data_IF_420159418814
#
_entry.id   IF_420159418814
#
_cell.length_a   1.000
_cell.length_b   1.000
_cell.length_c   1.000
_cell.angle_alpha   90.00
_cell.angle_beta   90.00
_cell.angle_gamma   90.00
#
_symmetry.space_group_name_H-M   'P 1'
#
loop_
_entity.id
_entity.type
_entity.pdbx_description
1 polymer ?
#
# COMPACT_ATOMS: atom_id res chain seq x y z
N UNK A 1 -14.91 1.84 20.11
CA UNK A 1 -15.58 1.49 18.08
C UNK A 1 -14.61 1.24 17.62
N UNK A 2 -14.48 0.37 16.77
CA UNK A 2 -13.37 -0.30 15.56
C UNK A 2 -13.02 0.84 14.99
N UNK A 3 -11.80 1.55 14.94
CA UNK A 3 -11.67 2.19 14.47
C UNK A 3 -11.11 1.40 12.96
N UNK A 4 -12.29 1.79 12.09
CA UNK A 4 -12.03 1.11 10.56
C UNK A 4 -11.81 1.94 9.70
N UNK A 5 -10.78 2.39 8.91
CA UNK A 5 -10.70 2.91 7.69
C UNK A 5 -11.25 3.03 6.47
N UNK A 6 -11.64 4.02 6.02
CA UNK A 6 -12.59 4.25 4.75
C UNK A 6 -12.02 3.57 3.24
N UNK A 7 -12.94 3.09 2.87
CA UNK A 7 -12.18 1.53 2.02
C UNK A 7 -12.09 2.76 0.24
N UNK A 8 -12.67 3.80 0.48
CA UNK A 8 -12.64 4.99 -0.92
C UNK A 8 -11.74 5.96 -0.57
N UNK A 9 -10.97 6.32 0.72
CA UNK A 9 -10.07 6.89 1.13
C UNK A 9 -8.78 6.45 0.87
N UNK A 10 -8.73 4.65 0.89
CA UNK A 10 -7.86 4.39 0.32
C UNK A 10 -7.03 4.02 -0.59
N UNK A 11 -8.32 3.86 -1.39
CA UNK A 11 -8.41 4.06 -3.03
C UNK A 11 -8.08 5.01 -3.69
N UNK A 12 -8.53 6.28 -3.43
CA UNK A 12 -7.91 7.77 -3.90
C UNK A 12 -6.40 8.02 -3.60
N UNK A 13 -6.22 7.49 -2.61
CA UNK A 13 -4.55 7.83 -1.55
C UNK A 13 -3.86 6.60 -2.65
N UNK A 14 -3.78 5.79 -3.24
CA UNK A 14 -3.21 4.75 -3.81
C UNK A 14 -3.63 5.12 -5.68
N UNK A 15 -4.35 5.93 -5.96
CA UNK A 15 -4.84 6.43 -7.21
C UNK A 15 -3.92 7.22 -8.34
N UNK A 16 -2.57 7.68 -7.65
CA UNK A 16 -1.22 7.65 -8.30
C UNK A 16 -0.66 6.87 -9.08
N UNK A 17 -0.96 5.43 -8.15
CA UNK A 17 -0.26 3.97 -8.43
C UNK A 17 -1.23 3.27 -9.46
N UNK A 18 -2.53 3.84 -9.10
CA UNK A 18 -3.78 2.86 -10.18
C UNK A 18 -3.39 3.22 -11.72
N UNK A 19 -2.36 4.20 -11.82
CA UNK A 19 -2.63 4.47 -13.02
C UNK A 19 -1.01 3.33 -13.64
N UNK A 20 0.16 2.90 -13.26
CA UNK A 20 0.89 2.23 -13.26
C UNK A 20 0.71 0.87 -12.85
N UNK A 21 -0.33 0.71 -12.37
CA UNK A 21 -0.82 -0.41 -11.79
C UNK A 21 -1.65 -0.96 -13.13
N UNK A 22 -2.30 -0.24 -13.87
CA UNK A 22 -3.10 -0.81 -14.80
C UNK A 22 -2.53 -0.83 -16.47
N UNK A 23 -1.59 0.00 -16.53
CA UNK A 23 -0.06 -0.23 -17.60
C UNK A 23 0.10 -1.61 -17.35
N UNK A 24 0.20 -2.11 -16.12
CA UNK A 24 0.81 -3.53 -16.36
C UNK A 24 -0.04 -4.39 -15.88
N UNK A 25 -1.49 -4.20 -15.81
CA UNK A 25 -2.71 -5.52 -15.85
C UNK A 25 -3.04 -6.03 -14.30
N UNK A 26 -2.11 -4.86 -13.61
CA UNK A 26 -2.15 -5.21 -11.92
C UNK A 26 -3.65 -4.08 -11.52
N UNK A 27 -3.86 -4.81 -10.45
CA UNK A 27 -4.94 -4.20 -9.50
C UNK A 27 -4.51 -4.58 -8.03
N UNK A 28 -4.76 -3.53 -7.36
CA UNK A 28 -4.81 -3.21 -5.72
C UNK A 28 -6.08 -3.58 -4.91
N UNK A 29 -6.50 -4.53 -4.38
CA UNK A 29 -7.65 -4.73 -3.68
C UNK A 29 -7.44 -4.74 -2.05
N UNK A 30 -8.56 -4.08 -1.63
CA UNK A 30 -8.29 -3.78 -0.03
C UNK A 30 -9.09 -5.05 0.79
N UNK A 31 -8.62 -5.85 1.40
CA UNK A 31 -8.73 -7.05 1.93
C UNK A 31 -9.04 -6.65 3.18
N UNK A 32 -8.66 -5.79 4.13
CA UNK A 32 -8.98 -5.74 5.62
C UNK A 32 -8.61 -3.95 5.83
N UNK A 33 -9.69 -3.35 6.90
CA UNK A 33 -8.89 -1.84 7.26
C UNK A 33 -9.38 -1.99 8.64
N UNK A 34 -9.02 -3.14 9.40
CA UNK A 34 -9.35 -3.31 10.75
C UNK A 34 -8.74 -2.50 11.73
N UNK A 35 -8.65 -1.59 13.01
CA UNK A 35 -7.92 -0.97 13.58
C UNK A 35 -6.62 -0.14 13.13
N UNK A 36 -6.94 0.44 11.85
CA UNK A 36 -5.99 1.04 11.22
C UNK A 36 -4.99 0.37 10.25
N UNK A 37 -4.80 -1.02 10.48
CA UNK A 37 -4.05 -2.09 9.59
C UNK A 37 -4.83 -2.28 8.27
N UNK A 38 -4.39 -1.47 7.02
CA UNK A 38 -4.32 -1.91 6.11
C UNK A 38 -3.95 -3.51 5.58
N UNK A 39 -5.08 -4.35 5.31
CA UNK A 39 -4.39 -5.13 4.30
C UNK A 39 -4.47 -5.22 2.47
N UNK A 40 -3.74 -5.55 2.42
CA UNK A 40 -4.08 -5.19 0.17
C UNK A 40 -3.16 -6.14 -0.51
N UNK A 41 -4.25 -6.74 -1.29
CA UNK A 41 -3.46 -7.79 -2.51
C UNK A 41 -3.27 -7.35 -3.32
N UNK A 42 -1.48 -7.40 -4.04
CA UNK A 42 -1.44 -7.30 -5.10
C UNK A 42 -1.54 -8.38 -6.74
N UNK A 43 -3.03 -8.38 -7.27
CA UNK A 43 -3.33 -9.21 -7.97
C UNK A 43 -2.87 -8.63 -9.44
N UNK A 44 -3.56 -10.01 -10.71
CA UNK A 44 -2.74 -9.52 -11.94
C UNK A 44 -1.69 -9.66 -12.58
N UNK A 45 -0.98 -8.53 -13.71
CA UNK A 45 0.96 -8.81 -13.56
C UNK A 45 1.77 -8.23 -12.78
N UNK A 46 0.88 -7.95 -11.11
CA UNK A 46 2.01 -7.47 -10.22
C UNK A 46 2.16 -8.35 -9.66
N UNK A 47 1.97 -9.55 -9.48
CA UNK A 47 2.50 -10.64 -9.13
C UNK A 47 3.47 -11.60 -9.77
N UNK A 48 4.63 -11.27 -9.26
CA UNK A 48 6.00 -11.63 -9.37
C UNK A 48 6.54 -10.87 -10.63
N UNK A 49 6.30 -10.18 -10.44
CA UNK A 49 7.43 -8.70 -11.49
C UNK A 49 8.72 -8.24 -10.87
N UNK A 50 9.70 -7.84 -11.00
CA UNK A 50 10.60 -7.45 -10.47
C UNK A 50 10.15 -5.73 -9.68
N UNK A 51 9.18 -5.53 -10.80
CA UNK A 51 8.35 -4.38 -10.13
C UNK A 51 7.70 -3.94 -9.12
N UNK A 52 7.10 -4.90 -8.33
CA UNK A 52 6.59 -5.16 -7.39
C UNK A 52 7.08 -4.71 -5.82
N UNK A 53 7.86 -4.87 -5.84
CA UNK A 53 8.48 -4.10 -4.25
C UNK A 53 8.84 -2.58 -4.78
N UNK A 54 8.59 -1.59 -5.79
CA UNK A 54 8.72 -0.76 -5.86
C UNK A 54 7.06 -0.05 -5.96
N UNK A 55 6.04 -0.78 -6.03
CA UNK A 55 4.40 -0.25 -6.20
C UNK A 55 4.60 -0.52 -4.77
N UNK A 56 4.49 -1.96 -3.93
CA UNK A 56 4.50 -1.84 -2.87
C UNK A 56 4.94 -0.33 -1.76
N UNK A 57 5.80 -0.34 -2.35
CA UNK A 57 6.77 1.08 -1.61
C UNK A 57 5.90 2.19 -1.93
N UNK A 58 5.68 2.50 -2.86
CA UNK A 58 4.72 3.75 -3.58
C UNK A 58 3.46 3.66 -2.97
N UNK A 59 3.16 2.29 -2.65
CA UNK A 59 1.53 1.99 -1.76
C UNK A 59 1.63 2.55 -0.68
N UNK A 60 2.30 2.00 0.17
CA UNK A 60 3.12 2.11 1.66
C UNK A 60 3.39 3.26 1.88
N UNK A 61 3.93 3.87 1.25
CA UNK A 61 4.49 5.64 1.59
C UNK A 61 3.11 6.52 1.69
N UNK A 62 2.17 6.26 0.81
CA UNK A 62 0.96 6.84 0.42
C UNK A 62 -0.06 6.88 1.30
N UNK A 63 -0.10 5.45 1.87
CA UNK A 63 -0.98 5.25 2.82
C UNK A 63 -0.34 5.78 4.26
N UNK A 64 0.35 5.69 4.80
CA UNK A 64 1.30 5.69 5.82
C UNK A 64 1.19 7.65 6.17
N UNK A 65 0.65 7.94 5.02
CA UNK A 65 0.94 9.64 5.28
C UNK A 65 -0.45 9.55 5.85
N UNK A 66 -1.86 9.09 6.21
CA UNK A 66 -2.62 9.09 6.41
C UNK A 66 -2.81 8.93 7.79
N UNK A 67 -3.59 9.54 8.77
CA UNK A 67 -3.62 9.53 10.08
C UNK A 67 -4.14 8.49 10.96
N UNK A 68 -5.37 8.01 10.25
CA UNK A 68 -6.28 6.90 10.25
C UNK A 68 -5.29 5.70 10.34
N UNK A 69 -4.53 5.37 9.44
CA UNK A 69 -3.27 4.46 9.26
C UNK A 69 -2.39 4.20 10.26
N UNK A 70 -2.22 2.77 10.37
CA UNK A 70 -1.20 2.70 11.77
C UNK A 70 -0.23 1.86 10.97
N UNK A 71 -0.92 0.95 9.88
CA UNK A 71 0.40 -0.50 9.45
C UNK A 71 -0.49 -0.48 8.12
N UNK A 72 0.06 -0.77 6.81
CA UNK A 72 -0.10 -1.50 5.82
C UNK A 72 0.56 -2.91 5.85
N UNK A 73 -0.10 -4.02 5.33
CA UNK A 73 0.34 -5.41 5.21
C UNK A 73 -0.10 -5.89 3.67
N UNK A 74 1.26 -6.35 3.51
CA UNK A 74 0.66 -6.73 1.74
C UNK A 74 0.70 -8.30 1.80
N UNK A 75 -0.49 -9.00 1.21
CA UNK A 75 -1.22 -10.13 1.74
C UNK A 75 0.51 -11.40 0.59
N UNK A 76 -0.12 -11.04 -0.50
CA UNK A 76 0.66 -11.63 -1.37
C UNK A 76 1.77 -10.50 -2.39
N UNK A 77 2.24 -9.80 -1.90
CA UNK A 77 3.40 -8.96 -2.30
C UNK A 77 4.44 -8.84 -0.90
N UNK A 78 5.78 -8.53 -1.78
CA UNK A 78 6.64 -8.36 -0.76
C UNK A 78 7.45 -7.03 -0.91
N UNK A 79 7.31 -6.01 0.44
CA UNK A 79 8.03 -4.65 0.88
C UNK A 79 8.96 -5.40 1.58
N UNK A 80 10.67 -5.22 1.13
CA UNK A 80 11.27 -5.73 1.99
C UNK A 80 11.53 -4.80 3.00
N UNK A 81 11.81 -5.19 4.59
CA UNK A 81 12.42 -4.46 5.69
C UNK A 81 12.64 -3.33 5.29
N UNK A 82 14.29 -3.24 4.81
CA UNK A 82 15.10 -2.38 4.02
C UNK A 82 14.44 -1.09 3.35
N UNK A 83 13.70 -1.63 2.43
CA UNK A 83 12.58 -0.48 1.92
C UNK A 83 11.99 0.49 3.17
N UNK A 84 11.13 -0.77 3.78
CA UNK A 84 9.96 0.04 4.96
C UNK A 84 10.63 0.98 5.41
N UNK A 85 12.11 0.34 6.09
CA UNK A 85 12.71 1.24 7.02
C UNK A 85 13.07 2.53 6.30
N UNK A 86 13.50 2.63 5.06
CA UNK A 86 14.08 3.76 4.20
C UNK A 86 12.56 4.85 4.45
N UNK A 87 11.54 4.41 3.96
CA UNK A 87 10.25 4.61 3.85
C UNK A 87 9.73 5.40 5.24
N UNK A 88 9.66 4.86 6.18
CA UNK A 88 9.82 5.61 7.53
C UNK A 88 10.10 6.37 8.28
N UNK A 89 11.80 5.99 7.61
CA UNK A 89 12.94 7.37 8.23
C UNK A 89 12.80 8.49 7.32
N UNK A 90 12.07 8.64 5.88
CA UNK A 90 12.08 9.35 5.41
C UNK A 90 10.43 10.40 5.76
N UNK A 91 9.07 9.74 6.26
CA UNK A 91 8.17 9.94 6.88
C UNK A 91 8.53 10.46 8.22
N UNK A 92 9.25 10.50 8.86
CA UNK A 92 9.83 10.58 9.86
C UNK A 92 10.59 12.32 10.14
N UNK A 93 11.12 12.48 8.76
CA UNK A 93 11.87 13.65 8.89
C UNK A 93 10.74 14.85 7.53
N UNK A 94 9.84 14.41 7.28
CA UNK A 94 8.90 15.54 7.12
C UNK A 94 8.22 16.20 7.72
#
# INVERSE_FOLDING_TARGET
MKQMVDKQLILDSVGPVQAVLDAHDGVVNVVDTTEGVIMISLEGGCTGCSATPMTAMQIYYSLMKLVEVQDVVFVNGELPEYMRSFIDDKLNAE
#
